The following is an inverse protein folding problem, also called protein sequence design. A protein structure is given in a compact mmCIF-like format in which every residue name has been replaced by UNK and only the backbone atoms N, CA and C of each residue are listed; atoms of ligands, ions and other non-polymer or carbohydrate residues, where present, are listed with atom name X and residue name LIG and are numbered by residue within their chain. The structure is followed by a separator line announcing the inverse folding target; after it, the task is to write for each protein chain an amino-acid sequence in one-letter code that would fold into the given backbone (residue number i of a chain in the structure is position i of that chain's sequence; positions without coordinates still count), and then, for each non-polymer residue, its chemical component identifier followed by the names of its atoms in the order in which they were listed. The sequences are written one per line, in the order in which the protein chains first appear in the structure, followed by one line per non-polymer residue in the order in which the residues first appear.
data_IF_631100495266
#
_entry.id   IF_631100495266
#
_cell.length_a   1.000
_cell.length_b   1.000
_cell.length_c   1.000
_cell.angle_alpha   90.00
_cell.angle_beta   90.00
_cell.angle_gamma   90.00
#
_symmetry.space_group_name_H-M   'P 1'
#
loop_
_entity.id
_entity.type
_entity.pdbx_description
1 polymer ?
#
# COMPACT_ATOMS: atom_id res chain seq x y z
N UNK A 1 20.86 -20.61 2.08
CA UNK A 1 19.85 -21.65 1.08
C UNK A 1 18.31 -20.99 0.79
N UNK A 2 17.54 -21.05 -0.24
CA UNK A 2 16.52 -20.46 -0.01
C UNK A 2 15.94 -21.58 1.03
N UNK A 3 14.91 -20.74 1.94
CA UNK A 3 14.18 -21.19 2.90
C UNK A 3 12.60 -21.65 2.11
N UNK A 4 12.58 -22.81 1.91
CA UNK A 4 10.76 -23.47 1.70
C UNK A 4 9.84 -23.32 2.71
N UNK A 5 9.29 -22.33 2.57
CA UNK A 5 8.02 -21.97 3.71
C UNK A 5 7.06 -23.15 3.57
N UNK A 6 6.48 -23.20 4.57
CA UNK A 6 5.37 -24.73 4.01
C UNK A 6 4.13 -24.13 3.38
N UNK A 7 3.40 -24.57 2.33
CA UNK A 7 2.47 -24.01 1.85
C UNK A 7 1.29 -23.48 2.24
N UNK A 8 0.90 -24.23 3.83
CA UNK A 8 -0.22 -23.67 4.68
C UNK A 8 0.21 -22.31 4.69
N UNK A 9 1.50 -21.72 5.07
CA UNK A 9 1.90 -20.60 5.19
C UNK A 9 2.51 -19.80 4.43
N UNK A 10 3.00 -20.30 3.44
CA UNK A 10 2.49 -19.59 2.02
C UNK A 10 1.61 -18.95 1.57
N UNK A 11 0.31 -19.96 1.69
CA UNK A 11 -0.58 -19.52 1.15
C UNK A 11 -1.49 -18.02 1.90
N UNK A 12 -1.43 -17.97 3.55
CA UNK A 12 -1.96 -17.11 3.95
C UNK A 12 -1.46 -15.62 3.78
N UNK A 13 0.28 -16.09 3.59
CA UNK A 13 1.26 -14.62 3.40
C UNK A 13 0.54 -14.04 2.14
N UNK A 14 0.49 -15.02 0.70
CA UNK A 14 -0.06 -14.58 -0.36
C UNK A 14 -1.35 -13.85 -0.28
N UNK A 15 -2.64 -14.06 0.43
CA UNK A 15 -3.79 -14.03 0.87
C UNK A 15 -3.77 -12.57 1.21
N UNK A 16 -2.43 -12.41 2.29
CA UNK A 16 -2.86 -10.95 2.91
C UNK A 16 -1.69 -9.97 2.15
N UNK A 17 -0.97 -10.63 1.00
CA UNK A 17 -0.19 -9.66 0.15
C UNK A 17 -1.15 -8.95 -0.96
N UNK A 18 -2.09 -9.90 -1.35
CA UNK A 18 -3.60 -9.43 -1.94
C UNK A 18 -3.97 -8.56 -1.73
N UNK A 19 -4.55 -8.57 -0.16
CA UNK A 19 -5.66 -7.51 0.12
C UNK A 19 -4.99 -6.94 0.30
N UNK A 20 -3.54 -6.44 0.79
CA UNK A 20 -2.98 -5.10 1.00
C UNK A 20 -2.25 -4.39 -0.74
N UNK A 21 -1.97 -5.68 -1.61
CA UNK A 21 -2.34 -5.00 -2.70
C UNK A 21 -3.46 -4.71 -3.57
N UNK A 22 -4.90 -4.68 -3.18
CA UNK A 22 -5.86 -4.32 -3.46
C UNK A 22 -6.57 -3.03 -2.50
N UNK A 23 -6.23 -3.08 -1.59
CA UNK A 23 -6.41 -1.70 -0.60
C UNK A 23 -5.39 -0.43 -1.23
N UNK A 24 -4.20 -0.93 -1.81
CA UNK A 24 -3.08 0.02 -2.10
C UNK A 24 -3.89 0.19 -3.56
N UNK A 25 -4.36 -0.65 -3.88
CA UNK A 25 -4.85 -0.40 -6.01
C UNK A 25 -5.97 0.90 -5.73
N UNK A 26 -6.86 0.50 -5.22
CA UNK A 26 -8.24 1.67 -4.86
C UNK A 26 -7.44 3.08 -4.22
N UNK A 27 -6.70 2.66 -3.26
CA UNK A 27 -6.15 4.47 -3.35
C UNK A 27 -5.65 4.86 -4.18
N UNK A 28 -4.60 4.36 -5.42
CA UNK A 28 -4.23 4.75 -6.77
C UNK A 28 -5.48 5.04 -7.66
N UNK A 29 -6.13 4.39 -7.91
CA UNK A 29 -7.27 4.42 -8.79
C UNK A 29 -7.78 6.07 -8.28
N UNK A 30 -7.85 6.43 -6.86
CA UNK A 30 -8.82 7.50 -6.44
C UNK A 30 -7.96 8.31 -6.80
N UNK A 31 -6.29 8.60 -6.39
CA UNK A 31 -5.09 9.41 -6.65
C UNK A 31 -5.63 9.75 -8.45
N UNK A 32 -5.27 8.21 -8.89
CA UNK A 32 -5.18 9.03 -10.38
C UNK A 32 -6.53 9.59 -10.96
N UNK A 33 -8.03 9.31 -10.40
CA UNK A 33 -9.10 9.96 -10.44
C UNK A 33 -8.78 11.59 -10.61
N UNK A 34 -7.95 11.96 -9.18
CA UNK A 34 -8.26 13.23 -8.57
C UNK A 34 -6.87 14.10 -9.45
N UNK A 35 -5.72 13.63 -10.32
CA UNK A 35 -4.98 14.09 -11.09
C UNK A 35 -5.65 14.14 -12.76
N UNK A 36 -6.78 13.11 -13.19
CA UNK A 36 -7.58 13.17 -13.93
C UNK A 36 -8.32 14.66 -14.02
N UNK A 37 -9.23 14.66 -13.03
CA UNK A 37 -10.29 16.14 -12.06
C UNK A 37 -9.73 17.20 -12.48
N UNK A 38 -8.31 17.36 -11.78
CA UNK A 38 -7.58 18.49 -11.73
C UNK A 38 -6.46 18.95 -12.25
N UNK A 39 -6.20 17.91 -13.74
CA UNK A 39 -4.66 18.11 -14.10
C UNK A 39 -4.97 18.55 -15.64
N UNK A 40 -3.57 18.49 -16.26
CA UNK A 40 -4.49 19.51 -17.56
C UNK A 40 -3.13 18.40 -18.28
N UNK A 41 -3.67 18.04 -19.54
CA UNK A 41 -2.49 17.32 -20.48
C UNK A 41 -1.51 18.42 -20.75
N UNK A 42 -0.45 17.84 -20.57
CA UNK A 42 1.02 18.36 -20.89
C UNK A 42 1.79 17.50 -21.63
N UNK A 43 2.05 17.57 -22.99
CA UNK A 43 3.03 16.51 -23.27
C UNK A 43 2.63 15.01 -23.46
N UNK A 44 1.20 14.94 -23.73
CA UNK A 44 1.06 13.86 -23.56
C UNK A 44 0.82 12.83 -21.86
N UNK A 45 1.02 13.73 -20.96
CA UNK A 45 0.83 13.15 -19.67
C UNK A 45 0.21 14.16 -18.74
N UNK A 46 -1.05 13.62 -18.00
CA UNK A 46 -2.00 14.58 -17.30
C UNK A 46 -0.87 15.14 -15.99
N UNK A 47 -0.66 16.66 -16.14
CA UNK A 47 -0.07 17.20 -15.03
C UNK A 47 -1.09 18.15 -14.13
N UNK A 48 -0.67 18.14 -12.87
CA UNK A 48 -0.97 19.31 -12.16
C UNK A 48 -0.24 20.39 -11.42
N UNK A 49 0.68 21.47 -11.66
CA UNK A 49 1.38 22.07 -11.41
C UNK A 49 1.10 23.55 -10.29
N UNK A 50 1.97 23.03 -9.66
CA UNK A 50 1.61 24.11 -7.98
C UNK A 50 1.10 25.19 -8.76
N UNK A 51 1.27 26.02 -9.44
CA UNK A 51 1.32 27.16 -9.98
C UNK A 51 1.11 27.41 -11.46
N UNK A 52 0.11 28.39 -12.01
CA UNK A 52 -0.37 28.23 -13.29
C UNK A 52 0.00 29.83 -13.87
N UNK A 53 0.85 30.38 -14.65
CA UNK A 53 1.09 31.87 -15.16
C UNK A 53 1.82 32.42 -13.86
N UNK A 54 2.60 32.04 -13.23
CA UNK A 54 3.26 32.90 -12.18
C UNK A 54 2.30 33.51 -10.94
N UNK A 55 1.26 32.43 -10.90
CA UNK A 55 0.26 32.40 -9.95
C UNK A 55 0.05 30.97 -8.92
N UNK A 56 -0.16 31.13 -7.57
CA UNK A 56 -1.03 29.73 -7.16
C UNK A 56 -1.95 29.11 -8.18
N UNK A 57 -2.15 27.44 -8.72
CA UNK A 57 -3.04 26.91 -9.37
C UNK A 57 -3.84 26.45 -8.46
N UNK A 58 -5.41 27.23 -8.43
CA UNK A 58 -6.57 26.90 -7.65
C UNK A 58 -6.81 25.42 -7.81
N UNK A 59 -6.58 24.28 -8.42
CA UNK A 59 -7.10 23.37 -8.85
C UNK A 59 -6.01 22.43 -8.55
N UNK A 60 -4.06 22.62 -8.02
CA UNK A 60 -3.73 22.25 -7.23
C UNK A 60 -4.06 22.73 -6.17
N UNK A 61 -4.67 23.47 -5.31
CA UNK A 61 -5.03 23.48 -4.39
C UNK A 61 -6.00 22.64 -3.66
N UNK A 62 -6.64 22.93 -4.82
CA UNK A 62 -8.15 21.60 -4.90
C UNK A 62 -7.65 20.09 -4.46
N UNK A 63 -7.12 19.68 -5.35
CA UNK A 63 -6.20 18.51 -5.65
C UNK A 63 -5.54 18.19 -4.10
N UNK A 64 -4.69 19.36 -3.66
CA UNK A 64 -3.78 18.63 -2.53
C UNK A 64 -5.10 18.90 -0.92
N UNK A 65 -6.20 19.37 -1.53
CA UNK A 65 -7.43 19.60 -0.58
C UNK A 65 -7.75 18.16 -0.17
N UNK A 66 -8.58 17.42 -1.32
CA UNK A 66 -9.11 16.26 -1.50
C UNK A 66 -7.93 15.19 -1.39
N UNK A 67 -6.67 15.49 -2.13
CA UNK A 67 -5.69 14.20 -1.79
C UNK A 67 -5.51 14.12 -0.14
N UNK A 68 -5.44 15.68 0.21
CA UNK A 68 -5.29 15.01 1.90
C UNK A 68 -6.30 14.37 2.69
N UNK A 69 -7.51 14.48 2.49
CA UNK A 69 -9.00 14.39 2.89
C UNK A 69 -8.97 12.40 2.17
N UNK A 70 -8.16 12.38 1.48
CA UNK A 70 -7.99 10.69 1.08
C UNK A 70 -7.33 9.99 1.94
N UNK A 71 -5.84 10.53 1.69
CA UNK A 71 -4.86 10.03 3.20
C UNK A 71 -5.44 10.63 4.77
N UNK A 72 -6.44 10.93 4.73
CA UNK A 72 -6.77 10.89 6.38
C UNK A 72 -8.05 9.52 6.93
N UNK A 73 -8.20 8.70 5.48
CA UNK A 73 -9.12 7.29 4.97
C UNK A 73 -8.51 6.10 6.11
N UNK A 74 -8.26 6.54 7.40
CA UNK A 74 -8.00 5.17 8.06
C UNK A 74 -8.84 4.30 8.23
N UNK A 75 -8.47 3.24 7.65
CA UNK A 75 -9.21 1.90 7.23
C UNK A 75 -7.88 1.04 8.49
N UNK A 76 -8.87 0.43 9.47
CA UNK A 76 -8.60 0.02 10.09
C UNK A 76 -8.07 -1.70 9.62
N UNK A 77 -6.98 -2.55 9.60
CA UNK A 77 -6.41 -3.45 8.41
C UNK A 77 -6.47 -4.69 10.42
N UNK A 78 -7.69 -5.73 10.09
CA UNK A 78 -7.31 -6.21 11.33
C UNK A 78 -6.63 -7.66 10.05
N UNK A 79 -4.94 -7.46 10.92
CA UNK A 79 -4.25 -8.49 10.23
C UNK A 79 -4.43 -9.42 11.30
N UNK A 80 -5.05 -10.60 10.53
CA UNK A 80 -5.06 -12.26 12.03
C UNK A 80 -3.61 -12.38 11.76
N UNK A 81 -2.87 -12.57 12.42
CA UNK A 81 -1.10 -13.13 12.64
C UNK A 81 -1.14 -14.70 12.31
N UNK A 82 -0.27 -14.75 11.30
CA UNK A 82 0.01 -16.45 10.82
C UNK A 82 0.69 -17.12 12.00
N UNK A 83 0.21 -18.00 12.41
CA UNK A 83 0.87 -19.15 13.32
C UNK A 83 2.15 -19.81 12.59
N UNK A 84 2.81 -19.78 13.01
CA UNK A 84 4.17 -20.12 11.91
C UNK A 84 4.66 -21.19 13.68
N UNK A 85 5.31 -22.26 13.26
CA UNK A 85 5.73 -23.30 14.30
C UNK A 85 7.05 -22.96 14.64
N UNK A 86 8.04 -23.22 15.81
CA UNK A 86 9.14 -22.55 15.79
C UNK A 86 10.04 -23.81 15.23
N UNK A 87 9.54 -25.31 14.66
CA UNK A 87 11.09 -25.59 14.02
C UNK A 87 10.79 -25.10 12.62
N UNK A 88 10.68 -24.33 11.86
CA UNK A 88 11.13 -23.40 11.02
C UNK A 88 12.32 -22.66 10.81
N UNK A 89 13.37 -22.66 10.08
CA UNK A 89 13.93 -21.71 9.98
C UNK A 89 13.64 -20.52 9.01
N UNK A 90 14.09 -19.72 9.01
CA UNK A 90 13.83 -18.15 8.62
C UNK A 90 14.82 -17.33 8.73
N UNK A 91 15.39 -16.69 7.46
CA UNK A 91 16.63 -15.66 8.13
C UNK A 91 15.76 -14.13 8.86
N UNK A 92 16.83 -14.22 9.27
CA UNK A 92 16.84 -13.07 10.34
C UNK A 92 16.46 -11.70 9.79
N UNK A 93 16.69 -11.52 8.16
CA UNK A 93 16.11 -10.40 7.07
C UNK A 93 14.34 -10.64 7.00
N UNK A 94 14.61 -11.78 6.39
CA UNK A 94 13.02 -12.14 6.41
C UNK A 94 11.87 -12.09 7.75
N UNK A 95 12.35 -12.76 8.71
CA UNK A 95 11.66 -12.40 10.18
C UNK A 95 11.67 -11.12 10.60
N UNK A 96 12.12 -9.70 10.21
CA UNK A 96 11.92 -8.68 10.48
C UNK A 96 11.19 -7.87 9.86
N UNK A 97 10.84 -8.46 8.16
CA UNK A 97 9.42 -8.69 7.69
C UNK A 97 8.57 -9.17 8.18
N UNK A 98 8.33 -10.12 8.31
CA UNK A 98 7.30 -10.93 8.96
C UNK A 98 6.50 -10.71 10.09
N UNK A 99 7.75 -9.97 11.11
CA UNK A 99 7.17 -9.91 12.57
C UNK A 99 5.76 -9.07 12.56
N UNK A 100 5.29 -8.34 12.12
CA UNK A 100 4.25 -7.66 12.35
C UNK A 100 2.87 -8.86 11.77
N UNK A 101 3.25 -9.75 10.59
CA UNK A 101 2.19 -10.81 10.12
C UNK A 101 2.35 -12.12 10.76
N UNK A 102 3.12 -12.25 11.34
CA UNK A 102 3.35 -13.77 12.09
C UNK A 102 3.51 -13.82 13.87
N UNK A 103 3.11 -15.15 14.35
CA UNK A 103 3.17 -15.57 15.44
C UNK A 103 4.12 -16.70 15.72
N UNK A 104 4.98 -16.99 17.00
CA UNK A 104 6.08 -18.06 16.68
C UNK A 104 5.17 -18.98 17.63
N UNK A 105 4.07 -20.26 17.30
CA UNK A 105 3.89 -20.98 18.35
C UNK A 105 5.21 -22.40 18.39
N UNK A 106 5.09 -22.14 19.73
CA UNK A 106 5.67 -24.27 19.87
C UNK A 106 4.79 -24.49 20.03
N UNK A 107 4.62 -25.89 19.07
CA UNK A 107 3.92 -27.23 18.99
C UNK A 107 4.14 -28.44 20.33
#
# INVERSE_FOLDING_TARGET
ERVDIPVRYAFEHVKLLKKLADDFTAIEEQRIGLIKKYGEEKDGQIKIEPEKNGKPNPDFVKFVSEFNELMKIENEIVIKKVNVPDNISISGQDLAVLEPFIEIITL
#
